data_IF_886561169475
#
_entry.id   IF_886561169475
#
_cell.length_a   1.000
_cell.length_b   1.000
_cell.length_c   1.000
_cell.angle_alpha   90.00
_cell.angle_beta   90.00
_cell.angle_gamma   90.00
#
_symmetry.space_group_name_H-M   'P 1'
#
loop_
_entity.id
_entity.type
_entity.pdbx_description
1 polymer ?
#
# COMPACT_ATOMS: atom_id res chain seq x y z
N UNK A 1 9.95 -6.00 -9.63
CA UNK A 1 9.33 -7.63 -10.03
C UNK A 1 8.67 -7.14 -11.30
N UNK A 2 9.06 -7.63 -12.54
CA UNK A 2 8.52 -7.72 -13.23
C UNK A 2 7.18 -7.68 -13.71
N UNK A 3 6.92 -8.77 -13.10
CA UNK A 3 4.97 -8.79 -13.40
C UNK A 3 4.19 -8.07 -12.58
N UNK A 4 4.81 -6.65 -11.92
CA UNK A 4 4.43 -5.75 -11.32
C UNK A 4 4.15 -4.51 -11.80
N UNK A 5 4.60 -4.60 -13.29
CA UNK A 5 4.68 -3.03 -14.31
C UNK A 5 3.79 -2.61 -14.81
N UNK A 6 3.25 -1.86 -14.70
CA UNK A 6 1.89 -0.99 -15.92
C UNK A 6 2.38 -1.91 -17.05
N UNK A 7 3.19 -1.95 -18.13
CA UNK A 7 2.70 -2.83 -19.22
C UNK A 7 2.59 -4.60 -19.40
N UNK A 8 2.68 -5.19 -18.10
CA UNK A 8 2.30 -6.48 -17.68
C UNK A 8 1.41 -6.65 -17.02
N UNK A 9 0.62 -5.97 -16.19
CA UNK A 9 -1.06 -5.22 -16.04
C UNK A 9 -2.17 -5.28 -16.83
N UNK A 10 -1.38 -4.53 -17.59
CA UNK A 10 -2.17 -3.83 -18.99
C UNK A 10 -2.29 -5.39 -20.24
N UNK A 11 -1.33 -5.64 -19.88
CA UNK A 11 -0.73 -7.36 -21.08
C UNK A 11 -2.34 -8.51 -20.38
N UNK A 12 -2.25 -8.42 -19.45
CA UNK A 12 -3.00 -9.13 -18.23
C UNK A 12 -4.17 -8.76 -18.41
N UNK A 13 -4.89 -7.58 -18.82
CA UNK A 13 -6.54 -6.94 -18.55
C UNK A 13 -6.75 -7.66 -20.32
N UNK A 14 -5.99 -7.85 -21.22
CA UNK A 14 -6.46 -8.00 -22.59
C UNK A 14 -6.47 -9.43 -22.89
N UNK A 15 -5.60 -9.87 -22.13
CA UNK A 15 -5.75 -11.83 -21.80
C UNK A 15 -6.85 -12.17 -21.31
N UNK A 16 -7.20 -11.55 -20.47
CA UNK A 16 -8.38 -11.87 -19.49
C UNK A 16 -9.56 -11.67 -19.93
N UNK A 17 -9.33 -10.51 -20.88
CA UNK A 17 -10.70 -10.13 -21.60
C UNK A 17 -11.00 -11.20 -22.97
N UNK A 18 -10.02 -11.32 -23.11
CA UNK A 18 -9.97 -12.62 -24.65
C UNK A 18 -10.46 -13.81 -24.25
N UNK A 19 -9.92 -14.37 -22.62
CA UNK A 19 -10.17 -15.79 -21.95
C UNK A 19 -11.43 -15.74 -21.35
N UNK A 20 -12.03 -14.76 -21.35
CA UNK A 20 -13.81 -14.56 -20.60
C UNK A 20 -14.97 -14.09 -21.69
N UNK A 21 -14.20 -13.93 -22.67
CA UNK A 21 -15.09 -13.35 -23.90
C UNK A 21 -15.94 -11.92 -23.09
N UNK A 22 -15.16 -11.44 -22.37
CA UNK A 22 -15.85 -10.03 -21.66
C UNK A 22 -14.47 -8.83 -21.47
N UNK A 23 -15.32 -7.58 -21.43
CA UNK A 23 -14.66 -6.40 -21.30
C UNK A 23 -14.11 -6.76 -19.87
N UNK A 24 -12.63 -6.88 -19.89
CA UNK A 24 -11.87 -6.71 -18.32
C UNK A 24 -11.30 -5.39 -18.43
N UNK A 25 -11.13 -5.16 -17.14
CA UNK A 25 -10.35 -3.35 -16.68
C UNK A 25 -9.81 -3.84 -15.59
N UNK A 26 -8.28 -3.67 -15.09
CA UNK A 26 -7.83 -3.99 -14.34
C UNK A 26 -7.17 -2.22 -13.43
N UNK A 27 -7.88 -2.41 -12.79
CA UNK A 27 -7.18 -1.02 -11.60
C UNK A 27 -6.02 -0.75 -10.83
N UNK A 28 -5.22 -0.22 -10.93
CA UNK A 28 -4.11 0.18 -10.40
C UNK A 28 -3.80 1.13 -9.73
N UNK A 29 -4.35 1.55 -8.58
CA UNK A 29 -4.27 2.94 -7.95
C UNK A 29 -3.50 3.19 -7.35
N UNK A 30 -2.04 1.98 -7.27
CA UNK A 30 -0.55 2.46 -6.21
C UNK A 30 0.18 2.20 -7.38
N UNK A 31 0.26 2.44 -8.57
CA UNK A 31 1.45 1.98 -9.57
C UNK A 31 2.29 2.99 -9.38
N UNK A 32 1.69 4.48 -9.47
CA UNK A 32 2.75 5.40 -9.37
C UNK A 32 2.74 5.75 -7.57
N UNK A 33 2.29 4.52 -6.98
CA UNK A 33 2.34 5.85 -5.57
C UNK A 33 3.50 5.93 -5.08
N UNK A 34 4.18 6.51 -4.49
CA UNK A 34 5.54 5.58 -2.97
C UNK A 34 4.53 5.48 -1.46
N UNK A 35 5.25 4.93 -0.88
CA UNK A 35 4.92 4.66 0.64
C UNK A 35 4.09 5.92 1.24
N UNK A 36 4.30 7.03 1.28
CA UNK A 36 3.96 8.43 1.70
C UNK A 36 2.63 8.86 1.11
N UNK A 37 2.61 8.36 -0.23
CA UNK A 37 1.52 9.14 -0.84
C UNK A 37 0.23 7.48 -0.80
N UNK A 38 0.67 6.60 -0.44
CA UNK A 38 0.08 5.34 0.09
C UNK A 38 -0.62 5.40 1.68
N UNK A 39 -0.14 6.13 2.61
CA UNK A 39 -0.84 6.90 3.72
C UNK A 39 -1.41 7.91 3.64
N UNK A 40 -1.46 8.88 2.58
CA UNK A 40 -2.16 10.45 2.50
C UNK A 40 -3.18 9.81 1.87
N UNK A 41 -3.23 8.99 1.34
CA UNK A 41 -4.90 8.33 0.40
C UNK A 41 -5.52 7.40 1.39
N UNK A 42 -5.00 6.76 2.25
CA UNK A 42 -5.77 6.40 3.02
C UNK A 42 -6.39 7.09 4.85
N UNK A 43 -5.55 8.50 4.51
CA UNK A 43 -5.94 9.69 5.34
C UNK A 43 -7.38 10.02 4.75
N UNK A 44 -6.65 10.56 3.35
CA UNK A 44 -8.14 11.30 2.48
C UNK A 44 -9.23 10.34 2.23
N UNK A 45 -9.24 8.95 2.92
CA UNK A 45 -10.34 8.41 2.77
C UNK A 45 -10.81 7.93 4.08
N UNK A 46 -10.44 8.73 5.15
CA UNK A 46 -10.76 8.49 6.86
C UNK A 46 -10.31 7.17 7.43
N UNK A 47 -9.34 6.39 6.57
CA UNK A 47 -8.93 5.25 7.18
C UNK A 47 -7.74 4.82 7.68
N UNK A 48 -7.07 6.26 8.43
CA UNK A 48 -5.66 6.30 8.18
C UNK A 48 -5.50 4.95 9.65
N UNK A 49 -6.26 5.23 10.22
CA UNK A 49 -6.52 4.23 11.71
C UNK A 49 -6.68 2.80 11.10
N UNK A 50 -7.91 2.57 10.66
CA UNK A 50 -7.83 1.00 9.94
C UNK A 50 -6.63 0.40 9.16
N UNK A 51 -5.98 1.59 8.75
CA UNK A 51 -4.72 1.25 7.86
C UNK A 51 -3.58 0.35 8.84
N UNK A 52 -3.26 1.39 9.95
CA UNK A 52 -2.82 1.34 11.03
C UNK A 52 -2.61 0.04 11.41
N UNK A 53 -3.84 -0.15 12.52
CA UNK A 53 -4.59 -1.01 13.13
C UNK A 53 -5.10 -2.72 13.25
N UNK A 54 -5.20 -2.68 11.90
CA UNK A 54 -5.98 -3.64 11.42
C UNK A 54 -5.48 -4.28 9.94
N UNK A 55 -3.99 -3.85 9.56
CA UNK A 55 -3.28 -4.55 8.25
C UNK A 55 -1.80 -4.91 9.17
N UNK A 56 -1.30 -5.78 8.67
CA UNK A 56 0.02 -6.35 9.09
C UNK A 56 0.73 -6.50 7.54
N UNK A 57 2.06 -5.81 7.85
CA UNK A 57 2.76 -5.28 6.37
C UNK A 57 4.36 -6.73 6.95
N UNK A 58 4.38 -6.83 8.27
CA UNK A 58 5.72 -7.82 8.89
C UNK A 58 5.90 -8.75 8.23
N UNK A 59 6.61 -8.99 7.38
CA UNK A 59 7.33 -10.44 6.67
C UNK A 59 7.31 -11.31 8.23
N UNK A 60 7.86 -11.11 9.53
CA UNK A 60 7.73 -12.51 10.32
C UNK A 60 6.41 -12.26 10.82
N UNK A 61 5.19 -11.44 10.59
CA UNK A 61 4.04 -11.78 11.56
C UNK A 61 3.89 -11.20 12.68
N UNK A 62 5.02 -10.20 12.96
CA UNK A 62 4.73 -9.27 14.47
C UNK A 62 3.89 -8.38 14.37
N UNK A 63 3.06 -8.71 15.19
CA UNK A 63 2.05 -7.39 15.68
C UNK A 63 2.11 -6.82 16.54
N UNK A 64 3.16 -6.21 17.05
CA UNK A 64 3.66 -4.99 17.87
C UNK A 64 3.30 -3.81 17.10
N UNK A 65 2.47 -3.08 17.97
CA UNK A 65 2.23 -1.93 17.53
C UNK A 65 3.11 -0.36 17.48
N UNK A 66 3.25 0.34 16.34
CA UNK A 66 4.11 1.37 16.57
C UNK A 66 2.90 2.08 15.65
N UNK A 67 3.71 3.63 15.48
CA UNK A 67 2.77 5.18 15.23
C UNK A 67 2.56 4.21 13.77
N UNK A 68 3.19 4.17 12.84
CA UNK A 68 3.38 3.23 11.41
C UNK A 68 2.47 2.17 11.39
N UNK A 69 1.88 1.73 12.42
CA UNK A 69 1.14 0.34 12.54
C UNK A 69 1.69 -0.91 12.90
N UNK A 70 1.37 -2.01 12.54
CA UNK A 70 1.89 -3.49 13.33
C UNK A 70 3.34 -3.60 12.76
N UNK A 71 4.21 -4.29 13.22
CA UNK A 71 5.62 -5.26 12.73
C UNK A 71 6.86 -4.80 13.68
N UNK A 72 8.02 -5.45 13.58
CA UNK A 72 8.80 -6.00 14.18
C UNK A 72 10.15 -4.43 13.99
N UNK A 73 10.16 -3.71 12.62
CA UNK A 73 11.32 -2.46 12.70
C UNK A 73 11.97 -3.05 12.40
N UNK A 74 12.34 -4.12 12.25
CA UNK A 74 13.47 -4.99 11.57
C UNK A 74 13.58 -5.64 9.85
N UNK A 75 12.45 -5.66 9.49
CA UNK A 75 12.38 -6.33 8.14
C UNK A 75 12.54 -5.57 7.63
N UNK A 76 12.63 -5.73 5.84
CA UNK A 76 12.39 -4.42 5.10
C UNK A 76 11.12 -3.97 4.79
N UNK A 77 10.21 -5.14 4.56
CA UNK A 77 8.77 -4.12 4.42
C UNK A 77 7.96 -3.35 5.55
N UNK A 78 8.67 -3.77 7.16
CA UNK A 78 8.34 -2.97 7.90
C UNK A 78 9.98 -1.72 7.74
N UNK A 79 10.42 -1.28 7.27
CA UNK A 79 11.33 -0.24 7.31
C UNK A 79 11.26 0.72 6.09
N UNK A 80 10.23 -0.18 4.92
CA UNK A 80 9.63 0.91 4.00
C UNK A 80 8.57 1.25 4.21
N UNK A 81 7.75 0.80 5.97
CA UNK A 81 6.74 1.14 6.01
C UNK A 81 6.66 2.51 6.95
N UNK A 82 7.36 2.43 8.16
CA UNK A 82 7.59 3.11 8.67
C UNK A 82 8.17 4.32 7.92
N UNK A 83 9.07 4.23 7.15
CA UNK A 83 9.92 5.23 6.04
C UNK A 83 8.56 6.40 5.54
N UNK A 84 7.95 5.39 4.94
CA UNK A 84 6.48 6.30 4.32
C UNK A 84 5.44 7.10 5.53
N UNK A 85 5.88 6.58 6.41
CA UNK A 85 5.03 7.10 7.58
C UNK A 85 5.73 8.46 7.88
N UNK A 86 7.04 8.08 8.24
CA UNK A 86 7.67 9.07 8.33
C UNK A 86 7.61 10.53 7.87
N UNK A 87 7.93 10.34 6.34
CA UNK A 87 7.53 11.39 5.70
C UNK A 87 6.55 11.82 5.20
N UNK A 88 5.08 10.75 5.08
CA UNK A 88 3.65 11.17 5.74
C UNK A 88 4.04 12.32 6.40
N UNK A 89 4.09 11.71 8.09
CA UNK A 89 4.35 12.99 8.92
C UNK A 89 4.45 14.14 8.81
N UNK A 90 5.53 14.54 8.25
CA UNK A 90 5.80 15.91 7.31
C UNK A 90 5.26 17.15 7.11
N UNK A 91 3.93 16.21 6.38
CA UNK A 91 2.83 16.91 5.79
C UNK A 91 1.72 17.30 6.66
N UNK A 92 1.70 16.02 7.77
CA UNK A 92 0.92 15.97 8.35
C UNK A 92 1.12 15.81 9.90
N UNK A 93 1.32 16.59 10.54
CA UNK A 93 1.94 16.60 11.94
C UNK A 93 1.14 16.15 13.13
N UNK A 94 0.07 15.67 12.96
CA UNK A 94 -1.20 15.34 13.72
C UNK A 94 -2.12 14.81 12.92
N UNK A 95 -2.13 13.61 12.06
CA UNK A 95 -3.09 13.09 11.53
C UNK A 95 -3.93 12.29 12.38
N UNK A 96 -5.43 13.33 12.90
CA UNK A 96 -6.16 12.45 13.76
C UNK A 96 -6.87 11.39 13.06
N UNK A 97 -7.00 10.47 13.85
CA UNK A 97 -7.86 9.46 13.43
C UNK A 97 -8.67 9.22 12.74
#
# INVERSE_FOLDING_TARGET
YPDCRDNYIKAKAVELSLGLDRPVTIHTPLMWKNKAQVFEMAYNAGKIKELQELTLTCYNGNEQMNEWGRGCSQCPACQLREKGFEEFRQTHPHPAP
#
